data_IF_512354127991
#
_entry.id   IF_512354127991
#
_cell.length_a   1.000
_cell.length_b   1.000
_cell.length_c   1.000
_cell.angle_alpha   90.00
_cell.angle_beta   90.00
_cell.angle_gamma   90.00
#
_symmetry.space_group_name_H-M   'P 1'
#
loop_
_entity.id
_entity.type
_entity.pdbx_description
1 polymer ?
#
# COMPACT_ATOMS: atom_id res chain seq x y z
N UNK A 1 -50.69 -4.31 3.10
CA UNK A 1 -50.12 -3.75 1.82
C UNK A 1 -49.65 -3.23 1.12
N UNK A 2 -48.30 -2.99 1.90
CA UNK A 2 -47.68 -1.57 1.09
C UNK A 2 -45.92 -2.21 0.95
N UNK A 3 -45.17 -2.68 -0.19
CA UNK A 3 -43.60 -3.11 -0.11
C UNK A 3 -42.99 -2.18 -0.23
N UNK A 4 -41.32 -1.90 -0.06
CA UNK A 4 -40.03 -0.84 0.48
C UNK A 4 -40.00 -0.31 0.02
N UNK A 5 -39.32 0.95 0.56
CA UNK A 5 -38.75 1.93 -0.10
C UNK A 5 -37.37 2.00 0.33
N UNK A 6 -36.53 1.33 0.01
CA UNK A 6 -35.06 1.73 -0.65
C UNK A 6 -34.40 1.79 -0.10
N UNK A 7 -33.78 0.32 0.03
CA UNK A 7 -31.94 0.84 0.74
C UNK A 7 -31.51 1.06 -0.23
N UNK A 8 -31.21 2.39 0.12
CA UNK A 8 -30.14 3.44 -0.91
C UNK A 8 -28.36 3.05 -0.10
N UNK A 9 -27.97 1.24 -0.83
CA UNK A 9 -26.89 1.30 -1.45
C UNK A 9 -26.05 2.48 -2.03
N UNK A 10 -26.27 3.40 -1.11
CA UNK A 10 -25.39 4.60 -1.88
C UNK A 10 -23.80 4.06 -1.49
N UNK A 11 -23.15 3.48 -2.93
CA UNK A 11 -21.20 3.53 -3.32
C UNK A 11 -20.71 4.58 -2.01
N UNK A 12 -20.33 4.35 -1.01
CA UNK A 12 -19.49 5.73 -0.33
C UNK A 12 -18.58 5.05 -0.81
N UNK A 13 -17.93 5.80 -1.77
CA UNK A 13 -16.53 5.29 -1.98
C UNK A 13 -15.74 6.68 -1.09
N UNK A 14 -15.41 5.68 -0.30
CA UNK A 14 -14.01 6.03 0.64
C UNK A 14 -12.49 6.51 -0.16
N UNK A 15 -12.35 7.68 0.23
CA UNK A 15 -10.91 7.94 -0.76
C UNK A 15 -10.19 8.48 0.44
N UNK A 16 -8.56 8.26 0.61
CA UNK A 16 -7.66 8.60 1.63
C UNK A 16 -6.74 9.47 0.40
N UNK A 17 -6.45 10.67 0.78
CA UNK A 17 -5.67 11.66 0.30
C UNK A 17 -4.40 12.13 1.36
N UNK A 18 -3.76 12.12 1.11
CA UNK A 18 -2.06 11.86 1.82
C UNK A 18 -1.04 12.86 0.59
N UNK A 19 -1.08 14.64 1.32
CA UNK A 19 -0.43 15.36 0.39
C UNK A 19 0.47 16.50 1.40
N UNK A 20 1.58 16.76 0.28
CA UNK A 20 3.09 17.42 1.32
C UNK A 20 3.45 17.30 2.24
N UNK A 21 3.55 15.90 2.71
CA UNK A 21 4.08 15.46 3.70
C UNK A 21 5.50 15.45 3.72
N UNK A 22 6.31 16.45 4.44
CA UNK A 22 7.58 16.91 3.69
C UNK A 22 8.51 16.29 5.26
N UNK A 23 7.66 15.66 6.31
CA UNK A 23 8.73 14.76 7.48
C UNK A 23 8.50 13.20 7.32
N UNK A 24 7.29 12.60 6.84
CA UNK A 24 6.87 11.65 6.81
C UNK A 24 7.91 10.29 6.25
N UNK A 25 8.44 9.65 6.49
CA UNK A 25 9.06 8.50 6.00
C UNK A 25 8.26 7.45 5.53
N UNK A 26 7.32 7.08 6.32
CA UNK A 26 6.07 6.01 5.87
C UNK A 26 4.94 6.70 6.23
N UNK A 27 3.89 5.77 5.78
CA UNK A 27 2.64 6.52 5.44
C UNK A 27 2.04 5.73 6.73
N UNK A 28 2.06 4.32 6.89
CA UNK A 28 1.02 3.00 7.47
C UNK A 28 1.87 2.03 7.73
N UNK A 29 1.14 1.45 9.21
CA UNK A 29 1.59 -0.50 9.06
C UNK A 29 1.17 -0.72 8.48
N UNK A 30 1.36 -2.28 8.14
CA UNK A 30 0.24 -3.22 7.19
C UNK A 30 -0.92 -3.70 8.33
N UNK A 31 -1.16 -3.73 9.58
CA UNK A 31 -1.67 -4.10 10.16
C UNK A 31 -3.29 -2.41 10.19
N UNK A 32 -2.56 -1.63 9.86
CA UNK A 32 -3.64 -0.51 9.82
C UNK A 32 -4.13 -0.64 8.31
N UNK A 33 -3.01 -0.94 7.04
CA UNK A 33 -3.34 -1.17 6.00
C UNK A 33 -4.84 -2.46 5.42
N UNK A 34 -4.76 -3.23 6.32
CA UNK A 34 -5.50 -4.88 6.28
C UNK A 34 -6.94 -4.40 7.17
N UNK A 35 -6.83 -3.13 7.85
CA UNK A 35 -8.29 -2.71 8.41
C UNK A 35 -8.84 -1.35 7.89
N UNK A 36 -7.97 -0.97 6.55
CA UNK A 36 -9.26 -0.06 5.73
C UNK A 36 -9.72 -1.06 4.49
N UNK A 37 -10.92 -1.45 5.23
CA UNK A 37 -11.60 -2.30 4.63
C UNK A 37 -12.80 -1.85 3.27
N UNK A 38 -12.66 -0.45 3.52
CA UNK A 38 -13.37 0.11 2.31
C UNK A 38 -12.84 1.05 1.94
N UNK A 39 -11.80 1.43 1.65
CA UNK A 39 -11.04 2.19 1.43
C UNK A 39 -10.47 2.05 -0.35
N UNK A 40 -11.10 2.25 -1.18
CA UNK A 40 -11.33 2.31 -3.07
C UNK A 40 -10.49 3.55 -3.67
N UNK A 41 -10.19 4.35 -3.06
CA UNK A 41 -9.13 5.39 -3.41
C UNK A 41 -8.06 6.06 -2.79
N UNK A 42 -6.37 5.31 -2.72
CA UNK A 42 -5.67 6.16 -2.35
C UNK A 42 -4.36 6.74 -3.51
N UNK A 43 -4.61 8.42 -2.55
CA UNK A 43 -3.85 9.11 -3.21
C UNK A 43 -2.55 9.39 -2.37
N UNK A 44 -1.11 9.85 -3.11
CA UNK A 44 -0.39 10.50 -2.55
C UNK A 44 0.61 11.24 -3.17
N UNK A 45 0.58 12.25 -2.68
CA UNK A 45 1.57 13.40 -3.52
C UNK A 45 2.19 14.50 -2.94
N UNK A 46 3.13 14.84 -3.40
CA UNK A 46 4.42 16.08 -3.03
C UNK A 46 5.17 15.47 -1.62
N UNK A 47 4.98 14.54 -1.51
CA UNK A 47 5.69 13.70 0.08
C UNK A 47 7.18 13.62 -0.08
N UNK A 48 7.79 14.73 0.61
CA UNK A 48 9.34 14.56 -0.31
C UNK A 48 10.46 13.61 0.51
N UNK A 49 10.19 13.17 1.86
CA UNK A 49 10.58 12.62 2.67
C UNK A 49 10.15 11.19 2.53
N UNK A 50 8.84 10.64 2.06
CA UNK A 50 8.46 9.37 2.34
C UNK A 50 9.59 8.09 0.85
N UNK A 51 9.90 7.25 2.09
CA UNK A 51 10.79 6.12 1.69
C UNK A 51 10.36 5.06 1.38
N UNK A 52 9.01 4.84 1.71
CA UNK A 52 7.96 3.49 1.39
C UNK A 52 6.59 4.05 2.14
N UNK A 53 5.77 3.36 1.60
CA UNK A 53 3.95 3.67 1.82
C UNK A 53 3.54 2.88 2.85
N UNK A 54 3.92 1.44 3.23
CA UNK A 54 3.87 0.70 4.10
C UNK A 54 4.78 -0.38 5.08
N UNK A 55 5.03 0.16 6.08
CA UNK A 55 6.13 -0.38 6.79
C UNK A 55 6.84 -1.50 6.64
N UNK A 56 7.38 -2.07 6.67
CA UNK A 56 7.70 -3.87 7.67
C UNK A 56 6.93 -4.16 8.53
N UNK A 57 6.54 -5.52 8.85
CA UNK A 57 6.30 -5.98 10.14
C UNK A 57 7.39 -6.99 10.47
N UNK A 58 7.56 -7.35 11.53
CA UNK A 58 8.78 -8.10 11.87
C UNK A 58 8.52 -9.93 11.98
N UNK A 59 7.22 -10.02 12.14
CA UNK A 59 6.60 -11.65 11.97
C UNK A 59 5.74 -11.68 11.04
N UNK A 60 5.75 -11.11 9.29
CA UNK A 60 5.37 -11.33 8.25
C UNK A 60 5.80 -12.75 7.99
N UNK A 61 4.59 -13.37 8.15
CA UNK A 61 4.67 -15.06 8.35
C UNK A 61 4.97 -15.45 6.02
N UNK A 62 4.87 -16.44 5.68
CA UNK A 62 5.25 -16.83 4.30
C UNK A 62 4.40 -16.93 3.91
N UNK A 63 3.34 -16.22 2.81
CA UNK A 63 2.03 -16.09 2.28
C UNK A 63 1.45 -15.11 1.91
N UNK A 64 0.27 -15.09 1.43
CA UNK A 64 -0.44 -14.03 0.31
C UNK A 64 -0.86 -13.07 1.57
N UNK A 65 -0.49 -12.00 1.65
CA UNK A 65 -0.64 -10.78 2.02
C UNK A 65 -1.28 -9.84 1.20
N UNK A 66 -2.90 -9.53 1.83
CA UNK A 66 -3.85 -8.94 1.33
C UNK A 66 -4.02 -7.32 2.11
N UNK A 67 -3.67 -6.67 1.32
CA UNK A 67 -3.85 -5.24 1.46
C UNK A 67 -4.62 -4.49 1.36
N UNK A 68 -5.43 -2.96 1.91
CA UNK A 68 -6.93 -2.83 1.34
C UNK A 68 -7.57 -3.18 0.45
N UNK A 69 -8.38 -4.09 0.87
CA UNK A 69 -9.19 -5.44 0.17
C UNK A 69 -10.03 -4.51 -0.63
N UNK A 70 -10.21 -3.50 -0.63
CA UNK A 70 -11.64 -2.89 -1.61
C UNK A 70 -11.11 -1.97 -2.58
N UNK A 71 -9.33 -1.47 -2.68
CA UNK A 71 -8.81 -0.65 -3.15
C UNK A 71 -9.19 -0.86 -4.80
N UNK A 72 -9.39 0.58 -5.14
CA UNK A 72 -9.63 0.25 -6.92
C UNK A 72 -8.42 0.99 -7.41
N UNK A 73 -8.06 2.07 -6.93
CA UNK A 73 -6.88 3.33 -7.51
C UNK A 73 -6.02 3.82 -6.54
N UNK A 74 -4.71 3.37 -7.16
CA UNK A 74 -3.63 4.11 -6.61
C UNK A 74 -2.93 4.97 -7.22
N UNK A 75 -2.32 6.04 -6.60
CA UNK A 75 -1.79 6.81 -7.44
C UNK A 75 -1.02 7.93 -6.24
N UNK A 76 0.19 7.47 -7.13
CA UNK A 76 1.60 8.18 -6.03
C UNK A 76 2.42 9.16 -7.04
N UNK A 77 2.42 10.44 -6.70
CA UNK A 77 3.21 11.37 -6.99
C UNK A 77 4.22 12.11 -6.93
N UNK A 78 5.16 12.48 -7.56
CA UNK A 78 6.12 13.74 -6.75
C UNK A 78 6.32 12.84 -5.49
N UNK A 79 7.13 11.91 -5.76
CA UNK A 79 7.56 11.18 -4.29
C UNK A 79 9.13 11.04 -4.49
N UNK A 80 10.11 12.02 -4.65
CA UNK A 80 11.51 11.82 -5.28
C UNK A 80 12.28 10.79 -4.30
N UNK A 81 12.11 10.57 -3.07
CA UNK A 81 12.69 9.81 -2.23
C UNK A 81 11.87 8.22 -2.30
N UNK A 82 10.79 7.96 -2.72
CA UNK A 82 10.19 6.50 -2.58
C UNK A 82 10.63 5.55 -3.11
N UNK A 83 11.33 4.39 -2.49
CA UNK A 83 12.06 3.76 -2.95
C UNK A 83 11.24 2.47 -3.26
N UNK A 84 9.81 1.98 -2.53
CA UNK A 84 8.88 0.76 -2.78
C UNK A 84 7.81 1.15 -2.03
N UNK A 85 6.60 0.82 -2.43
CA UNK A 85 5.63 0.65 -1.66
C UNK A 85 5.63 -0.01 -0.33
N UNK A 86 6.07 -1.35 -0.53
CA UNK A 86 5.65 -1.72 0.67
C UNK A 86 7.28 -2.90 0.41
N UNK A 87 7.57 -3.65 1.86
CA UNK A 87 8.85 -4.23 1.63
C UNK A 87 8.26 -5.36 2.62
N UNK A 88 8.21 -6.74 1.99
CA UNK A 88 7.84 -7.78 2.49
C UNK A 88 8.38 -9.16 2.03
N UNK A 89 8.39 -10.81 2.66
CA UNK A 89 8.89 -11.62 2.03
C UNK A 89 7.61 -12.28 1.78
N UNK A 90 6.35 -12.43 1.57
CA UNK A 90 5.04 -12.62 1.05
C UNK A 90 5.01 -12.27 -0.47
N UNK A 91 3.59 -12.88 -0.88
CA UNK A 91 3.35 -12.24 -2.10
C UNK A 91 2.26 -11.00 -1.46
N UNK A 92 2.16 -9.99 -2.12
CA UNK A 92 1.38 -8.92 -2.22
C UNK A 92 0.10 -8.99 -3.21
N UNK A 93 -1.10 -8.89 -2.51
CA UNK A 93 -2.23 -9.34 -3.10
C UNK A 93 -3.55 -7.74 -3.02
N UNK A 94 -4.11 -6.98 -4.28
CA UNK A 94 -4.64 -6.12 -3.91
C UNK A 94 -6.29 -6.36 -5.02
N UNK A 95 -6.78 -7.50 -4.54
CA UNK A 95 -7.99 -7.90 -5.00
C UNK A 95 -8.76 -7.47 -6.65
N UNK A 96 -9.15 -6.01 -6.03
CA UNK A 96 -9.62 -4.59 -6.72
C UNK A 96 -9.30 -3.99 -7.56
N UNK A 97 -7.87 -4.11 -7.42
CA UNK A 97 -6.95 -2.98 -8.01
C UNK A 97 -7.21 -2.60 -9.62
N UNK A 98 -7.93 -1.89 -10.12
CA UNK A 98 -8.17 -1.70 -11.54
C UNK A 98 -7.27 -0.57 -11.97
N UNK A 99 -6.99 0.42 -11.45
CA UNK A 99 -5.69 1.62 -11.73
C UNK A 99 -4.61 1.46 -11.07
N UNK A 100 -3.58 1.50 -11.19
CA UNK A 100 -2.35 1.92 -10.38
C UNK A 100 -1.73 3.01 -11.21
N UNK A 101 -1.49 4.61 -10.74
CA UNK A 101 -0.57 5.53 -11.79
C UNK A 101 0.29 6.07 -10.71
N UNK A 102 1.65 5.90 -11.29
CA UNK A 102 2.98 6.49 -10.68
C UNK A 102 3.81 7.44 -11.18
N UNK A 103 3.89 8.50 -10.74
CA UNK A 103 4.29 9.67 -11.54
C UNK A 103 5.47 10.28 -10.83
N UNK A 104 6.75 10.85 -11.34
CA UNK A 104 7.48 11.68 -10.68
C UNK A 104 7.87 10.87 -9.57
N UNK A 105 8.38 9.55 -9.32
CA UNK A 105 8.89 8.70 -8.14
C UNK A 105 10.07 8.18 -8.61
N UNK A 106 11.44 9.38 -9.25
CA UNK A 106 12.49 8.65 -9.48
C UNK A 106 13.45 7.51 -8.84
N UNK A 107 13.41 7.45 -7.72
CA UNK A 107 13.80 6.54 -7.10
C UNK A 107 13.31 5.10 -6.64
N UNK A 108 11.54 5.08 -6.89
CA UNK A 108 11.44 3.97 -7.42
C UNK A 108 11.51 2.59 -7.99
N UNK A 109 12.24 1.82 -8.22
CA UNK A 109 12.57 1.06 -9.59
C UNK A 109 11.54 -0.67 -9.35
N UNK A 110 10.91 -0.82 -7.94
CA UNK A 110 10.41 -1.55 -8.15
C UNK A 110 8.42 -1.28 -7.21
N UNK A 111 8.08 -1.86 -7.07
CA UNK A 111 6.78 -1.53 -6.75
C UNK A 111 6.08 -2.36 -5.45
N UNK A 112 6.71 -3.67 -5.21
CA UNK A 112 7.15 -4.35 -3.88
C UNK A 112 8.31 -4.73 -3.73
N UNK A 113 9.22 -4.28 -2.97
CA UNK A 113 10.50 -5.13 -2.58
C UNK A 113 10.25 -6.41 -1.74
N UNK A 114 10.83 -7.42 -2.32
CA UNK A 114 10.95 -8.83 -1.96
C UNK A 114 12.55 -8.95 -0.64
N UNK A 115 12.23 -9.03 0.45
CA UNK A 115 13.28 -9.45 0.97
C UNK A 115 13.69 -11.25 1.28
N UNK A 116 15.04 -11.00 0.27
CA UNK A 116 15.28 -12.92 -0.22
C UNK A 116 16.27 -12.71 0.87
N UNK A 117 15.42 -14.15 1.83
CA UNK A 117 16.60 -14.72 3.07
C UNK A 117 17.85 -15.42 2.19
N UNK A 118 19.25 -14.89 1.91
CA UNK A 118 20.36 -15.29 1.70
C UNK A 118 20.84 -15.70 3.29
N UNK A 119 20.60 -17.15 3.35
CA UNK A 119 21.27 -17.44 4.17
C UNK A 119 22.94 -18.08 4.07
N UNK A 120 23.89 -17.34 4.27
CA UNK A 120 25.20 -17.51 4.04
C UNK A 120 25.45 -18.79 4.97
N UNK A 121 25.92 -19.46 4.38
CA UNK A 121 26.44 -20.63 4.78
C UNK A 121 28.06 -19.98 5.88
N UNK A 122 28.40 -20.16 7.14
CA UNK A 122 29.59 -19.91 8.08
C UNK A 122 30.38 -20.38 7.29
N UNK A 123 31.32 -19.89 6.81
CA UNK A 123 32.81 -20.71 6.73
C UNK A 123 33.30 -20.56 7.92
N UNK A 124 33.65 -21.99 8.99
CA UNK A 124 34.44 -22.68 9.65
C UNK A 124 36.01 -22.37 9.09
N UNK A 125 36.50 -21.65 9.96
CA UNK A 125 37.96 -21.40 9.74
C UNK A 125 38.46 -22.84 10.21
#
# INVERSE_FOLDING_TARGET
>A
MLSPTSNSLLHQTSKLTVWSCSKVRNFMSPSVARGLLNLQVLFIEHCQSMEEVITKEEQQGEGIITLFPQLETLYLSYLPNLGHFFLTNGALEFPFLKEMIIKECPEMKTFVKQEIYVSTPSLKR
#
